data_IF_159745205462
#
_entry.id   IF_159745205462
#
_cell.length_a   1.000
_cell.length_b   1.000
_cell.length_c   1.000
_cell.angle_alpha   90.00
_cell.angle_beta   90.00
_cell.angle_gamma   90.00
#
_symmetry.space_group_name_H-M   'P 1'
#
loop_
_entity.id
_entity.type
_entity.pdbx_description
1 polymer ?
#
# COMPACT_ATOMS: atom_id res chain seq x y z
N UNK A 1 0.47 18.35 10.19
CA UNK A 1 1.58 17.37 9.29
C UNK A 1 1.08 16.26 8.73
N UNK A 2 -0.60 15.99 9.10
CA UNK A 2 -1.07 14.85 8.70
C UNK A 2 -1.15 14.52 7.01
N UNK A 3 -1.38 15.77 6.41
CA UNK A 3 -1.79 15.94 4.83
C UNK A 3 -0.40 15.23 4.76
N UNK A 4 0.77 15.62 4.77
CA UNK A 4 2.19 15.10 4.48
C UNK A 4 2.50 13.14 4.43
N UNK A 5 1.74 13.02 5.34
CA UNK A 5 2.23 11.27 4.98
C UNK A 5 0.80 10.42 4.08
N UNK A 6 -0.62 11.38 3.92
CA UNK A 6 -1.32 10.64 3.13
C UNK A 6 -1.02 10.93 1.59
N UNK A 7 -0.45 11.64 1.42
CA UNK A 7 0.70 11.83 0.44
C UNK A 7 1.80 10.58 -0.05
N UNK A 8 2.63 10.01 1.02
CA UNK A 8 3.65 8.91 0.92
C UNK A 8 2.58 7.44 0.61
N UNK A 9 1.56 7.53 1.62
CA UNK A 9 0.68 6.21 1.47
C UNK A 9 0.25 6.14 -0.07
N UNK A 10 -0.07 7.87 -0.78
CA UNK A 10 -0.93 7.98 -2.34
C UNK A 10 0.40 6.86 -3.16
N UNK A 11 1.40 7.60 -2.82
CA UNK A 11 2.77 7.39 -3.72
C UNK A 11 3.14 6.04 -3.70
N UNK A 12 2.87 4.83 -2.83
CA UNK A 12 3.13 3.52 -2.28
C UNK A 12 1.97 3.11 -3.38
N UNK A 13 0.55 3.22 -3.42
CA UNK A 13 -0.42 2.82 -3.85
C UNK A 13 -0.18 3.22 -5.36
N UNK A 14 0.55 4.43 -5.88
CA UNK A 14 0.79 4.51 -7.23
C UNK A 14 2.16 3.07 -8.01
N UNK A 15 2.99 3.10 -6.91
CA UNK A 15 3.67 2.24 -7.50
C UNK A 15 3.26 0.93 -7.43
N UNK A 16 2.19 -0.01 -6.74
CA UNK A 16 1.51 -0.86 -6.75
C UNK A 16 0.82 -1.16 -8.26
N UNK A 17 0.77 -0.01 -9.23
CA UNK A 17 0.06 0.16 -10.37
C UNK A 17 1.41 0.01 -11.30
N UNK A 18 2.61 -0.06 -10.62
CA UNK A 18 3.63 -0.23 -12.33
C UNK A 18 3.92 -1.28 -12.79
N UNK A 19 4.31 -1.05 -14.05
CA UNK A 19 4.77 -2.21 -14.99
C UNK A 19 5.85 -2.98 -14.51
N UNK A 20 6.76 -2.40 -13.69
CA UNK A 20 7.93 -3.12 -13.43
C UNK A 20 7.52 -4.28 -12.07
N UNK A 21 7.84 -4.73 -11.75
CA UNK A 21 7.32 -5.95 -10.31
C UNK A 21 8.08 -5.54 -9.32
N UNK A 22 9.60 -5.00 -9.65
CA UNK A 22 10.14 -4.49 -8.46
C UNK A 22 9.48 -3.48 -7.81
N UNK A 23 9.21 -2.10 -8.40
CA UNK A 23 8.44 -1.18 -8.10
C UNK A 23 7.17 -1.83 -7.36
N UNK A 24 6.55 -2.82 -8.16
CA UNK A 24 5.18 -3.33 -7.21
C UNK A 24 5.62 -3.93 -6.02
N UNK A 25 6.84 -4.50 -5.81
CA UNK A 25 8.00 -5.20 -4.56
C UNK A 25 7.74 -4.22 -3.74
N UNK A 26 8.61 -2.91 -3.88
CA UNK A 26 9.19 -1.97 -3.15
C UNK A 26 7.58 -0.89 -2.68
N UNK A 27 6.61 -0.82 -3.37
CA UNK A 27 5.63 -0.23 -3.07
C UNK A 27 4.55 -0.98 -2.29
N UNK A 28 4.34 -2.57 -2.02
CA UNK A 28 4.32 -2.79 -0.73
C UNK A 28 4.84 -2.84 0.61
N UNK A 29 6.44 -2.78 0.38
CA UNK A 29 7.05 -2.56 1.65
C UNK A 29 7.41 -1.36 2.03
N UNK A 30 6.68 -0.50 1.40
CA UNK A 30 6.72 1.03 1.94
C UNK A 30 5.40 1.20 2.79
N UNK A 31 4.58 0.66 1.52
CA UNK A 31 3.19 0.77 2.02
C UNK A 31 2.77 -0.23 3.38
N UNK A 32 3.59 -0.93 3.84
CA UNK A 32 3.63 -1.57 4.95
C UNK A 32 3.97 -1.03 6.26
N UNK A 33 5.47 -0.45 5.88
CA UNK A 33 6.29 0.59 6.54
C UNK A 33 4.95 1.72 7.22
N UNK A 34 4.05 1.91 6.28
CA UNK A 34 3.54 2.83 7.02
C UNK A 34 2.27 2.63 7.66
N UNK A 35 1.82 1.56 7.40
CA UNK A 35 0.52 0.84 7.84
C UNK A 35 0.59 0.28 9.56
N UNK A 36 2.15 0.03 9.31
CA UNK A 36 2.41 -1.02 10.76
C UNK A 36 3.05 0.65 11.86
N UNK A 37 3.22 1.37 11.33
CA UNK A 37 3.35 2.65 11.73
C UNK A 37 2.43 3.46 12.62
N UNK A 38 2.40 3.10 14.17
CA UNK A 38 1.78 3.94 15.30
C UNK A 38 0.77 4.93 14.84
N UNK A 39 1.85 5.92 14.56
CA UNK A 39 1.97 7.18 14.59
C UNK A 39 0.69 7.53 13.11
N UNK A 40 0.54 6.47 12.45
CA UNK A 40 -0.33 6.40 11.04
C UNK A 40 -1.41 6.16 11.70
N UNK A 41 -1.87 5.35 12.45
CA UNK A 41 -3.85 4.78 13.13
C UNK A 41 -4.17 5.69 12.92
N UNK A 42 -3.94 6.69 13.11
CA UNK A 42 -4.82 8.02 13.30
C UNK A 42 -5.79 8.52 11.92
N UNK A 43 -4.59 8.53 10.82
CA UNK A 43 -4.72 8.35 9.14
C UNK A 43 -6.13 7.57 9.05
N UNK A 44 -5.68 6.44 8.91
CA UNK A 44 -6.86 5.31 8.46
C UNK A 44 -8.31 5.23 9.11
N UNK A 45 -8.34 5.89 10.43
CA UNK A 45 -9.50 6.09 11.33
C UNK A 45 -9.98 7.59 11.04
N UNK A 46 -9.57 8.18 10.32
CA UNK A 46 -10.19 9.95 9.64
C UNK A 46 -10.38 9.64 8.48
N UNK A 47 -9.80 8.92 7.77
CA UNK A 47 -10.08 8.73 6.28
C UNK A 47 -10.46 7.22 5.86
N UNK A 48 -11.73 7.12 6.04
CA UNK A 48 -12.24 5.61 5.27
C UNK A 48 -11.92 5.68 3.94
N UNK A 49 -11.94 6.75 3.49
CA UNK A 49 -11.81 6.27 1.33
C UNK A 49 -10.34 5.79 1.12
N UNK A 50 -9.43 6.86 2.14
CA UNK A 50 -7.68 6.17 1.87
C UNK A 50 -7.69 4.43 2.34
N UNK A 51 -8.34 4.45 3.19
CA UNK A 51 -8.46 2.75 4.02
C UNK A 51 -9.14 1.83 3.39
N UNK A 52 -10.47 2.24 2.25
CA UNK A 52 -10.62 1.54 1.41
C UNK A 52 -9.78 1.57 -0.10
N UNK A 53 -9.14 2.54 -0.25
CA UNK A 53 -7.93 2.45 -1.39
C UNK A 53 -6.57 1.57 -1.51
N UNK A 54 -6.48 1.50 0.12
CA UNK A 54 -5.26 0.44 0.87
C UNK A 54 -5.71 -0.74 0.05
N UNK A 55 -6.82 -1.09 1.17
CA UNK A 55 -7.27 -2.65 1.08
C UNK A 55 -7.36 -2.97 -0.33
N UNK A 56 -8.37 -2.49 -1.15
CA UNK A 56 -8.74 -2.71 -2.79
C UNK A 56 -6.87 -3.25 -3.25
N UNK A 57 -6.04 -2.21 -3.02
CA UNK A 57 -4.84 -1.94 -3.92
C UNK A 57 -4.07 -3.83 -3.29
N UNK A 58 -3.98 -3.75 -1.98
CA UNK A 58 -3.69 -5.02 -1.40
C UNK A 58 -4.31 -6.54 -2.24
N UNK A 59 -5.49 -6.12 -2.04
CA UNK A 59 -6.84 -7.64 -2.98
C UNK A 59 -6.42 -7.96 -4.25
N UNK A 60 -6.31 -6.47 -5.16
CA UNK A 60 -5.63 -6.53 -6.35
C UNK A 60 -4.79 -7.67 -6.77
N UNK A 61 -3.52 -7.28 -5.84
CA UNK A 61 -2.29 -7.81 -5.73
C UNK A 61 -2.30 -9.57 -6.01
N UNK A 62 -3.43 -9.55 -4.92
CA UNK A 62 -3.15 -11.22 -5.20
C UNK A 62 -3.77 -12.29 -6.14
N UNK A 63 -3.63 -11.60 -6.91
CA UNK A 63 -4.25 -11.92 -8.75
C UNK A 63 -2.68 -11.19 -9.48
N UNK A 64 -1.82 -11.03 -8.50
CA UNK A 64 -0.32 -10.62 -9.70
C UNK A 64 0.12 -11.43 -10.62
N UNK A 65 0.88 -11.41 -11.62
CA UNK A 65 1.06 -12.14 -11.90
C UNK A 65 2.18 -12.73 -12.02
N UNK A 66 3.00 -11.78 -11.06
CA UNK A 66 4.48 -12.14 -10.61
C UNK A 66 4.22 -12.98 -9.43
N UNK A 67 4.56 -14.08 -9.00
CA UNK A 67 4.53 -14.99 -7.65
C UNK A 67 5.18 -14.34 -6.76
N UNK A 68 6.66 -13.54 -6.99
CA UNK A 68 6.81 -12.64 -5.58
C UNK A 68 6.08 -11.47 -5.15
N UNK A 69 5.50 -10.77 -5.53
CA UNK A 69 4.57 -9.81 -5.69
C UNK A 69 3.30 -10.30 -4.79
N UNK A 70 2.82 -10.99 -5.51
CA UNK A 70 1.80 -11.87 -4.93
C UNK A 70 2.01 -12.69 -3.83
N UNK A 71 3.00 -13.03 -3.63
CA UNK A 71 3.16 -13.71 -2.07
C UNK A 71 3.71 -12.33 -1.16
N UNK A 72 4.07 -11.10 -1.46
CA UNK A 72 3.81 -9.72 -0.26
C UNK A 72 2.72 -9.61 -0.37
N UNK A 73 1.39 -9.71 -0.95
CA UNK A 73 -0.24 -9.31 -0.85
C UNK A 73 -0.68 -10.01 -0.07
N UNK A 74 0.24 -11.54 0.03
CA UNK A 74 -0.27 -12.93 0.95
C UNK A 74 -0.27 -12.71 2.54
N UNK A 75 0.50 -11.89 2.43
CA UNK A 75 1.55 -11.50 4.03
C UNK A 75 0.77 -10.57 4.91
N UNK A 76 0.14 -9.68 4.07
CA UNK A 76 -0.86 -8.77 5.00
C UNK A 76 -1.85 -9.15 5.85
#
# INVERSE_FOLDING_TARGET
>A
MQASRSYVIQASLDKLQDIDPDLRFMGFSDLNNEITNPDNAGLFSADVQLTRNVINAILSKLEDPITEVQNQAMKW
#
